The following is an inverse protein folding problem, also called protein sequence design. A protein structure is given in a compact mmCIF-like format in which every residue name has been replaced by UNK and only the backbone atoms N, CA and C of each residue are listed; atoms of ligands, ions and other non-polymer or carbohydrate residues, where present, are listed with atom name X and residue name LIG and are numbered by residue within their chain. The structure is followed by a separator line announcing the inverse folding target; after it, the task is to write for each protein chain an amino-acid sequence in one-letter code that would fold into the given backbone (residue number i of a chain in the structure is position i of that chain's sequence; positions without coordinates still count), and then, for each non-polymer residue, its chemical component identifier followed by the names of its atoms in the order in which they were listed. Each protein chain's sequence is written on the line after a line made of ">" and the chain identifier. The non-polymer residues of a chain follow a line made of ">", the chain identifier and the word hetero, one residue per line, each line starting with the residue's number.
data_IF_890548532738
#
_entry.id   IF_890548532738
#
_cell.length_a   1.000
_cell.length_b   1.000
_cell.length_c   1.000
_cell.angle_alpha   90.00
_cell.angle_beta   90.00
_cell.angle_gamma   90.00
#
_symmetry.space_group_name_H-M   'P 1'
#
loop_
_entity.id
_entity.type
_entity.pdbx_description
1 polymer ?
#
# COMPACT_ATOMS: atom_id res chain seq x y z
N UNK A 1 13.29 -18.71 15.84
CA UNK A 1 12.79 -17.84 14.24
C UNK A 1 11.19 -17.33 14.18
N UNK A 2 11.24 -16.08 14.54
CA UNK A 2 9.95 -15.66 14.39
C UNK A 2 9.11 -16.51 12.51
N UNK A 3 8.22 -17.01 12.56
CA UNK A 3 7.48 -17.32 11.22
C UNK A 3 6.84 -16.25 11.30
N UNK A 4 7.23 -15.50 10.12
CA UNK A 4 6.74 -14.85 9.22
C UNK A 4 5.41 -15.24 8.95
N UNK A 5 4.74 -14.13 8.99
CA UNK A 5 2.38 -14.70 9.01
C UNK A 5 2.29 -13.87 7.55
N UNK A 6 2.72 -14.56 6.39
CA UNK A 6 2.07 -14.41 5.07
C UNK A 6 0.81 -14.31 4.99
N UNK A 7 0.70 -12.79 4.82
CA UNK A 7 -0.83 -12.55 4.47
C UNK A 7 -2.00 -13.08 3.60
N UNK A 8 -2.30 -13.53 3.19
CA UNK A 8 -3.42 -13.82 1.93
C UNK A 8 -4.27 -12.87 1.60
N UNK A 9 -4.71 -12.31 0.75
CA UNK A 9 -5.81 -11.49 0.46
C UNK A 9 -6.63 -12.53 -0.64
N UNK A 10 -7.80 -12.40 -0.08
CA UNK A 10 -8.62 -13.19 -1.14
C UNK A 10 -10.10 -11.98 -1.66
N UNK A 11 -10.70 -11.74 -2.42
CA UNK A 11 -11.56 -11.19 -3.12
C UNK A 11 -12.66 -12.22 -3.05
N UNK A 12 -13.51 -11.34 -2.05
CA UNK A 12 -15.07 -11.91 -2.06
C UNK A 12 -15.97 -10.78 -1.99
N UNK A 13 -17.45 -11.28 -2.02
CA UNK A 13 -18.46 -10.55 -2.28
C UNK A 13 -19.35 -10.82 -1.25
N UNK A 14 -20.34 -9.56 -0.72
CA UNK A 14 -21.18 -9.80 0.05
C UNK A 14 -22.71 -8.99 -0.66
N UNK A 15 -23.13 -10.05 -0.39
CA UNK A 15 -25.23 -9.19 -0.98
C UNK A 15 -26.15 -8.30 -0.17
N UNK A 16 -25.96 -7.48 -0.85
CA UNK A 16 -26.47 -6.09 -0.09
C UNK A 16 -28.33 -5.88 -0.18
N UNK A 17 -28.85 -5.71 0.42
CA UNK A 17 -30.26 -5.23 0.38
C UNK A 17 -30.87 -4.84 -0.83
N UNK A 18 -29.76 -4.02 -1.50
CA UNK A 18 -30.00 -3.22 -2.87
C UNK A 18 -30.39 -4.80 -4.28
N UNK A 19 -29.51 -5.88 -3.75
CA UNK A 19 -29.78 -6.85 -4.72
C UNK A 19 -28.29 -7.04 -5.80
N UNK A 20 -27.36 -6.23 -5.21
CA UNK A 20 -26.16 -6.21 -5.74
C UNK A 20 -25.03 -6.78 -4.93
N UNK A 21 -24.17 -7.02 -5.38
CA UNK A 21 -22.86 -7.72 -4.47
C UNK A 21 -22.16 -6.87 -4.00
N UNK A 22 -21.67 -6.08 -3.21
CA UNK A 22 -20.13 -5.64 -2.94
C UNK A 22 -19.05 -6.61 -3.27
N UNK A 23 -18.00 -6.11 -3.22
CA UNK A 23 -16.85 -6.71 -3.65
C UNK A 23 -15.90 -5.89 -2.84
N UNK A 24 -15.08 -6.95 -2.08
CA UNK A 24 -14.27 -6.62 -0.50
C UNK A 24 -12.63 -7.22 -0.79
N UNK A 25 -11.77 -7.19 -0.22
CA UNK A 25 -10.42 -7.89 0.04
C UNK A 25 -11.18 -8.69 1.81
N UNK A 26 -10.27 -9.90 1.72
CA UNK A 26 -10.32 -10.52 3.05
C UNK A 26 -8.95 -10.68 3.26
N UNK A 27 -7.93 -10.46 4.75
CA UNK A 27 -6.91 -10.75 4.77
C UNK A 27 -6.85 -11.56 6.16
N UNK A 28 -5.85 -12.98 5.72
CA UNK A 28 -5.29 -13.96 6.57
C UNK A 28 -4.53 -14.10 6.93
N UNK A 29 -3.71 -13.51 8.05
CA UNK A 29 -4.54 -12.80 8.88
C UNK A 29 -4.66 -11.46 8.65
N UNK A 30 -5.43 -10.94 9.31
CA UNK A 30 -5.75 -9.51 9.75
C UNK A 30 -4.30 -8.25 9.85
N UNK A 31 -4.74 -7.30 9.04
CA UNK A 31 -3.62 -6.14 8.67
C UNK A 31 -4.12 -4.73 8.83
N UNK A 32 -2.57 -4.11 9.87
CA UNK A 32 -2.98 -2.83 10.13
C UNK A 32 -3.54 -1.55 9.01
N UNK A 33 -4.36 -1.03 9.48
CA UNK A 33 -4.90 -0.07 8.79
C UNK A 33 -4.35 1.02 9.23
N UNK A 34 -3.48 1.95 8.42
CA UNK A 34 -2.55 3.50 9.04
C UNK A 34 -4.17 3.80 8.67
N UNK A 35 -5.04 4.15 8.51
CA UNK A 35 -6.24 5.82 8.57
C UNK A 35 -6.88 4.90 9.88
N UNK A 36 -7.14 3.99 10.17
CA UNK A 36 -8.18 4.04 11.17
C UNK A 36 -7.22 3.48 12.57
N UNK A 37 -6.39 2.94 12.43
CA UNK A 37 -5.44 3.03 13.58
C UNK A 37 -5.05 1.61 14.10
N UNK A 38 -6.49 0.72 13.40
CA UNK A 38 -6.77 -0.85 13.50
C UNK A 38 -6.36 -2.03 13.15
N UNK A 39 -5.81 -3.03 13.32
CA UNK A 39 -6.20 -4.28 12.50
C UNK A 39 -7.39 -4.45 11.92
N UNK A 40 -7.90 -4.36 10.28
CA UNK A 40 -8.95 -4.69 9.66
C UNK A 40 -8.47 -6.06 8.81
N UNK A 41 -9.79 -6.90 8.60
CA UNK A 41 -9.98 -8.45 8.43
C UNK A 41 -10.00 -7.98 6.58
N UNK A 42 -11.22 -6.84 6.83
CA UNK A 42 -12.14 -6.52 5.43
C UNK A 42 -11.66 -5.17 4.76
N UNK A 43 -11.56 -5.39 3.40
CA UNK A 43 -11.15 -3.63 2.97
C UNK A 43 -12.47 -3.62 1.84
N UNK A 44 -13.25 -2.89 1.76
CA UNK A 44 -14.60 -2.43 0.81
C UNK A 44 -13.73 -1.53 -0.10
N UNK A 45 -14.02 -2.22 -1.28
CA UNK A 45 -13.52 -1.70 -2.39
C UNK A 45 -14.43 -0.68 -2.91
N UNK A 46 -15.61 -0.74 -2.51
CA UNK A 46 -16.63 0.51 -3.24
C UNK A 46 -17.34 0.30 -4.77
N UNK A 47 -17.15 -1.36 -5.15
CA UNK A 47 -17.43 -2.07 -5.97
C UNK A 47 -18.37 -2.13 -6.21
N UNK A 48 -19.49 -2.79 -7.20
CA UNK A 48 -20.64 -3.50 -7.07
C UNK A 48 -20.80 -4.16 -8.66
N UNK A 49 -21.24 -5.39 -8.05
CA UNK A 49 -21.72 -6.56 -9.03
C UNK A 49 -23.08 -6.55 -9.47
N UNK A 50 -23.64 -7.24 -10.26
CA UNK A 50 -25.10 -7.34 -10.17
C UNK A 50 -24.90 -9.39 -10.15
N UNK A 51 -24.89 -9.54 -9.11
CA UNK A 51 -25.66 -11.12 -9.49
C UNK A 51 -26.02 -11.83 -10.34
N UNK A 52 -25.07 -12.92 -11.07
CA UNK A 52 -26.46 -14.14 -12.04
C UNK A 52 -27.07 -14.63 -10.87
N UNK A 53 -28.30 -14.38 -11.10
CA UNK A 53 -29.36 -15.22 -9.79
C UNK A 53 -28.64 -16.41 -9.08
N UNK A 54 -28.90 -16.24 -8.01
CA UNK A 54 -28.87 -17.08 -6.86
C UNK A 54 -27.40 -17.73 -6.65
N UNK A 55 -26.66 -16.24 -6.29
CA UNK A 55 -25.58 -17.57 -5.25
C UNK A 55 -25.36 -17.70 -4.31
N UNK A 56 -24.87 -18.33 -3.55
CA UNK A 56 -24.17 -18.25 -1.88
C UNK A 56 -23.31 -18.76 -1.60
N UNK A 57 -22.05 -18.32 -1.10
CA UNK A 57 -20.69 -18.47 -1.06
C UNK A 57 -19.61 -17.47 -1.24
N UNK A 58 -18.23 -17.99 -1.42
CA UNK A 58 -17.17 -17.30 -1.92
C UNK A 58 -17.55 -17.13 -2.91
N UNK A 59 -16.51 -16.54 -3.96
CA UNK A 59 -16.83 -15.96 -5.35
C UNK A 59 -15.82 -17.19 -5.93
N UNK A 60 -16.35 -18.64 -5.94
CA UNK A 60 -15.79 -19.38 -6.85
C UNK A 60 -15.74 -19.14 -8.31
N UNK A 61 -14.58 -18.82 -9.22
CA UNK A 61 -13.74 -18.74 -10.23
C UNK A 61 -14.43 -20.78 -10.76
N UNK A 62 -15.28 -20.67 -11.68
CA UNK A 62 -15.66 -22.15 -12.46
C UNK A 62 -14.12 -22.49 -12.83
N UNK A 63 -13.69 -23.73 -13.38
CA UNK A 63 -13.04 -24.36 -13.82
C UNK A 63 -12.35 -23.92 -14.83
N UNK A 64 -13.20 -23.02 -15.77
CA UNK A 64 -12.23 -21.99 -16.46
C UNK A 64 -11.87 -20.98 -16.34
N UNK A 65 -12.11 -20.56 -14.34
CA UNK A 65 -11.17 -19.26 -14.09
C UNK A 65 -12.20 -17.76 -14.55
N UNK A 66 -13.33 -17.84 -15.39
CA UNK A 66 -14.01 -17.12 -15.25
C UNK A 66 -15.69 -17.10 -14.55
N UNK A 67 -15.45 -15.37 -13.86
CA UNK A 67 -16.58 -15.37 -13.30
C UNK A 67 -17.68 -15.11 -14.44
N UNK A 68 -19.27 -15.60 -14.02
CA UNK A 68 -20.43 -15.51 -15.15
C UNK A 68 -21.01 -14.07 -14.45
N UNK A 69 -20.45 -12.67 -15.03
CA UNK A 69 -20.85 -11.24 -14.81
C UNK A 69 -21.29 -11.29 -16.49
N UNK A 70 -22.63 -10.21 -16.45
CA UNK A 70 -22.71 -9.13 -17.71
C UNK A 70 -20.95 -8.73 -17.95
N UNK A 71 -20.67 -8.32 -19.15
CA UNK A 71 -19.91 -7.21 -20.00
C UNK A 71 -19.57 -6.27 -18.81
N UNK A 72 -20.30 -5.73 -18.28
CA UNK A 72 -19.93 -4.41 -17.90
C UNK A 72 -19.45 -4.87 -15.88
N UNK A 73 -19.91 -5.66 -15.37
CA UNK A 73 -19.57 -6.56 -14.42
C UNK A 73 -18.22 -7.23 -14.57
N UNK A 74 -17.74 -7.49 -15.56
CA UNK A 74 -16.77 -8.71 -15.98
C UNK A 74 -15.50 -7.39 -15.81
N UNK A 75 -15.81 -6.39 -16.39
CA UNK A 75 -14.85 -5.27 -16.28
C UNK A 75 -14.65 -4.82 -15.12
N UNK A 76 -15.29 -4.91 -13.87
CA UNK A 76 -15.46 -4.42 -12.75
C UNK A 76 -14.46 -5.50 -11.70
N UNK A 77 -14.94 -7.06 -11.83
CA UNK A 77 -14.33 -7.98 -11.47
C UNK A 77 -12.98 -8.12 -11.93
N UNK A 78 -12.76 -7.62 -12.94
CA UNK A 78 -11.35 -7.77 -12.86
C UNK A 78 -10.37 -6.64 -12.45
N UNK A 79 -10.58 -5.32 -12.80
CA UNK A 79 -10.43 -3.98 -11.74
C UNK A 79 -10.27 -4.51 -10.29
N UNK A 80 -11.15 -5.43 -9.46
CA UNK A 80 -11.13 -5.82 -8.46
C UNK A 80 -9.99 -6.95 -8.12
N UNK A 81 -9.75 -7.69 -9.30
CA UNK A 81 -8.72 -8.76 -9.58
C UNK A 81 -7.36 -8.40 -9.10
N UNK A 82 -7.39 -7.17 -10.15
CA UNK A 82 -5.64 -6.68 -10.33
C UNK A 82 -5.70 -5.56 -8.92
N UNK A 83 -6.44 -5.19 -8.21
CA UNK A 83 -6.57 -4.30 -6.82
C UNK A 83 -6.01 -6.04 -6.12
N UNK A 84 -6.84 -6.62 -5.63
CA UNK A 84 -6.42 -7.68 -4.73
C UNK A 84 -4.83 -7.97 -5.30
N UNK A 85 -4.04 -8.36 -6.24
CA UNK A 85 -2.98 -8.67 -6.86
C UNK A 85 -1.84 -7.54 -6.38
N UNK A 86 -2.18 -6.24 -6.27
CA UNK A 86 -1.26 -5.46 -5.94
C UNK A 86 -1.23 -5.35 -4.41
N UNK A 87 -2.79 -5.44 -3.62
CA UNK A 87 -2.84 -5.73 -2.06
C UNK A 87 -1.73 -7.07 -1.64
N UNK A 88 -1.92 -8.02 -2.32
CA UNK A 88 -1.11 -9.22 -2.09
C UNK A 88 0.46 -8.92 -2.18
N UNK A 89 1.21 -8.05 -3.80
CA UNK A 89 2.25 -7.43 -3.58
C UNK A 89 2.43 -6.99 -3.02
N UNK A 90 1.99 -5.72 -2.50
CA UNK A 90 2.33 -4.86 -1.13
C UNK A 90 2.49 -5.78 0.13
N UNK A 91 1.84 -6.62 0.49
CA UNK A 91 2.00 -7.05 1.68
C UNK A 91 3.06 -8.00 1.88
N UNK A 92 3.58 -8.87 0.53
CA UNK A 92 4.10 -9.61 0.20
C UNK A 92 5.43 -8.96 0.08
N UNK A 93 5.79 -7.48 -0.17
CA UNK A 93 6.62 -6.86 0.09
C UNK A 93 7.64 -6.57 1.29
N UNK A 94 6.39 -6.13 2.02
CA UNK A 94 6.02 -5.72 3.70
C UNK A 94 7.35 -6.91 4.34
N UNK A 95 7.45 -8.33 4.09
CA UNK A 95 8.18 -9.37 4.26
C UNK A 95 9.47 -9.59 3.44
N UNK A 96 9.52 -9.34 2.16
CA UNK A 96 10.68 -9.41 1.54
C UNK A 96 11.80 -7.92 1.10
N UNK A 97 11.40 -7.47 1.92
CA UNK A 97 12.53 -6.11 1.40
C UNK A 97 14.51 -6.75 1.63
N UNK A 98 14.46 -6.73 -0.51
CA UNK A 98 15.86 -7.19 -0.15
C UNK A 98 16.72 -6.06 0.11
N UNK A 99 17.79 -6.31 0.57
CA UNK A 99 18.81 -5.14 1.63
C UNK A 99 18.43 -4.12 0.44
N UNK A 100 18.79 -3.95 -0.48
CA UNK A 100 18.93 -3.18 -1.52
C UNK A 100 17.57 -2.08 -2.06
N UNK A 101 16.60 -2.58 -1.57
CA UNK A 101 14.93 -2.18 -1.84
C UNK A 101 14.96 -1.46 -0.37
N UNK A 102 15.52 -1.80 0.86
CA UNK A 102 15.26 -1.33 2.25
C UNK A 102 16.45 -0.11 2.30
N UNK A 103 17.95 -0.22 1.68
CA UNK A 103 18.31 1.05 1.10
C UNK A 103 17.69 1.95 0.95
N UNK A 104 16.96 1.62 -0.59
CA UNK A 104 16.38 2.83 -1.70
C UNK A 104 15.37 3.24 -1.18
N UNK A 105 14.45 2.55 0.17
CA UNK A 105 13.18 2.73 1.19
C UNK A 105 13.99 4.14 2.08
N UNK A 106 15.41 3.79 2.62
CA UNK A 106 15.79 4.63 3.30
C UNK A 106 16.54 6.08 2.76
N UNK A 107 16.77 5.86 1.38
CA UNK A 107 17.24 6.87 0.66
C UNK A 107 15.93 7.69 0.38
N UNK A 108 14.67 7.38 0.06
CA UNK A 108 13.54 8.00 -0.49
C UNK A 108 13.59 8.57 1.00
N UNK A 109 13.42 8.55 2.43
CA UNK A 109 12.82 8.68 3.74
C UNK A 109 13.55 9.89 3.88
N UNK A 110 15.32 10.03 3.85
CA UNK A 110 16.31 10.83 3.91
C UNK A 110 15.66 11.99 2.61
N UNK A 111 15.74 11.80 1.64
CA UNK A 111 15.37 12.73 0.30
C UNK A 111 13.84 13.60 0.88
N UNK A 112 13.11 12.67 1.98
CA UNK A 112 12.30 13.74 2.01
C UNK A 112 12.06 14.67 3.53
N UNK A 113 13.54 14.88 4.01
CA UNK A 113 14.02 15.41 5.25
C UNK A 113 13.72 17.29 4.85
N UNK A 114 13.81 18.03 5.39
CA UNK A 114 14.42 19.48 5.01
C UNK A 114 15.91 19.35 5.07
N UNK A 115 16.46 19.73 3.71
CA UNK A 115 17.96 19.95 2.84
C UNK A 115 18.47 20.76 3.89
N UNK A 116 17.74 22.11 4.16
CA UNK A 116 18.50 23.20 5.03
C UNK A 116 19.01 22.12 6.57
N UNK A 117 18.30 21.72 7.35
CA UNK A 117 18.19 20.97 8.45
C UNK A 117 19.39 19.98 8.49
N UNK A 118 19.56 18.96 7.08
CA UNK A 118 20.14 18.15 7.00
C UNK A 118 21.79 18.86 6.43
N UNK A 119 21.56 19.59 5.86
CA UNK A 119 22.61 20.79 5.85
C UNK A 119 23.68 21.27 6.85
N UNK A 120 22.32 21.85 7.71
CA UNK A 120 23.16 22.61 9.21
C UNK A 120 23.58 21.57 10.39
N UNK A 121 23.50 20.38 9.86
CA UNK A 121 23.82 19.19 10.81
C UNK A 121 24.77 18.47 10.43
N UNK A 122 25.25 18.74 9.00
CA UNK A 122 26.18 18.27 8.61
C UNK A 122 27.69 19.09 8.64
N UNK A 123 27.17 20.43 8.93
CA UNK A 123 28.07 21.73 9.24
C UNK A 123 28.44 21.71 10.38
N UNK A 124 27.98 20.95 11.34
CA UNK A 124 28.15 21.08 12.56
C UNK A 124 29.82 19.94 12.91
N UNK A 125 29.84 19.13 11.94
CA UNK A 125 30.54 18.19 12.46
C UNK A 125 32.03 18.48 11.33
N UNK A 126 32.14 20.06 10.34
CA UNK A 126 33.12 20.53 10.28
C UNK A 126 34.02 20.74 11.20
N UNK A 127 35.23 21.04 10.68
CA UNK A 127 36.59 21.60 11.56
C UNK A 127 36.84 22.99 10.80
N UNK A 128 37.88 23.35 11.40
CA UNK A 128 38.54 24.74 10.49
C UNK A 128 37.80 25.49 9.32
N UNK A 129 38.62 25.84 8.34
CA UNK A 129 38.29 26.29 7.91
C UNK A 129 36.93 25.65 6.65
N UNK A 130 36.68 24.99 6.34
CA UNK A 130 36.15 23.83 6.04
C UNK A 130 34.21 23.93 6.83
N UNK A 131 34.37 24.27 8.13
CA UNK A 131 33.39 25.09 8.99
C UNK A 131 33.05 26.14 8.19
N UNK A 132 33.80 27.30 8.32
CA UNK A 132 33.63 28.92 7.61
C UNK A 132 33.06 28.85 6.38
N UNK A 133 33.08 27.51 5.70
CA UNK A 133 32.84 28.15 4.23
C UNK A 133 31.61 27.18 4.42
N UNK A 134 31.20 26.35 5.26
CA UNK A 134 29.64 25.95 5.03
C UNK A 134 28.71 26.82 5.96
N UNK A 135 29.04 27.50 7.36
CA UNK A 135 28.27 28.72 7.60
C UNK A 135 28.16 29.25 6.69
N UNK A 136 29.11 29.84 5.78
CA UNK A 136 28.45 30.85 4.57
C UNK A 136 27.22 30.37 3.81
N UNK A 137 27.52 29.49 3.57
CA UNK A 137 26.45 28.91 2.52
C UNK A 137 25.10 28.60 3.19
N UNK A 138 25.35 28.14 4.40
CA UNK A 138 24.31 28.23 5.25
C UNK A 138 23.42 29.32 5.37
N UNK A 139 24.25 30.71 5.86
CA UNK A 139 23.31 31.81 5.20
C UNK A 139 23.14 32.76 4.30
N UNK A 140 23.21 32.03 3.13
CA UNK A 140 23.08 32.61 2.06
C UNK A 140 21.66 31.81 1.58
N UNK A 141 21.73 30.35 1.85
CA UNK A 141 20.15 29.55 1.96
C UNK A 141 18.69 30.17 2.54
N UNK A 142 19.29 30.71 3.67
CA UNK A 142 18.13 31.34 4.23
C UNK A 142 17.38 32.33 3.37
N UNK A 143 16.25 32.23 2.99
CA UNK A 143 15.29 33.57 2.74
C UNK A 143 15.61 34.34 3.02
N UNK A 144 15.84 35.73 2.99
CA UNK A 144 15.82 37.52 3.03
C UNK A 144 14.67 37.46 3.15
N UNK A 145 13.91 38.19 4.12
CA UNK A 145 12.49 38.80 4.58
C UNK A 145 12.09 39.67 3.55
#
# INVERSE_FOLDING_TARGET
>A
MRKLKTTKVTLRFRMLDTGRETLYLDYYPAVYNSQTGKETRREYLGMYAVPLKNRKGELHTNRDGIHKYNEADRETIRLADIIKANRQNELSKAEIYTDQEAELLKAKERGKGDFIAYFRDMAKDKKDSNYSSWQSALNISKPTP
#
